data_IF_819482891153
#
_entry.id   IF_819482891153
#
_cell.length_a   1.000
_cell.length_b   1.000
_cell.length_c   1.000
_cell.angle_alpha   90.00
_cell.angle_beta   90.00
_cell.angle_gamma   90.00
#
_symmetry.space_group_name_H-M   'P 1'
#
loop_
_entity.id
_entity.type
_entity.pdbx_description
1 polymer ?
#
# COMPACT_ATOMS: atom_id res chain seq x y z
N UNK A 1 -36.26 -1.89 -3.70
CA UNK A 1 -34.98 -1.09 -3.16
C UNK A 1 -33.76 -2.64 -3.79
N UNK A 2 -33.90 -3.97 -3.32
CA UNK A 2 -33.40 -4.85 -4.06
C UNK A 2 -32.17 -4.53 -5.23
N UNK A 3 -33.61 -4.09 -5.99
CA UNK A 3 -32.92 -4.20 -7.74
C UNK A 3 -33.31 -2.65 -8.37
N UNK A 4 -32.95 -1.52 -7.61
CA UNK A 4 -32.68 -0.35 -8.03
C UNK A 4 -31.70 0.13 -8.04
N UNK A 5 -31.41 0.71 -9.55
CA UNK A 5 -29.46 0.79 -9.98
C UNK A 5 -29.14 -0.18 -10.83
N UNK A 6 -29.76 -1.91 -11.18
CA UNK A 6 -29.71 -3.03 -11.85
C UNK A 6 -29.16 -2.27 -13.16
N UNK A 7 -28.14 -3.21 -13.78
CA UNK A 7 -27.53 -2.60 -14.85
C UNK A 7 -27.11 -0.98 -15.26
N UNK A 8 -27.36 -0.19 -13.99
CA UNK A 8 -26.72 1.00 -14.29
C UNK A 8 -25.80 1.73 -13.84
N UNK A 9 -25.76 1.15 -12.46
CA UNK A 9 -24.86 1.60 -11.66
C UNK A 9 -23.83 -0.10 -11.02
N UNK A 10 -22.80 -0.05 -10.89
CA UNK A 10 -21.51 -1.46 -10.78
C UNK A 10 -21.06 -1.13 -9.80
N UNK A 11 -21.09 -1.25 -8.30
CA UNK A 11 -20.58 -1.41 -7.09
C UNK A 11 -18.60 -2.00 -7.40
N UNK A 12 -18.46 -2.23 -8.34
CA UNK A 12 -17.08 -2.75 -8.60
C UNK A 12 -16.10 -1.65 -9.10
N UNK A 13 -16.45 -0.45 -9.57
CA UNK A 13 -16.05 0.59 -9.87
C UNK A 13 -15.91 1.32 -8.67
N UNK A 14 -16.31 1.07 -7.69
CA UNK A 14 -16.31 2.05 -6.31
C UNK A 14 -14.88 1.33 -5.30
N UNK A 15 -14.91 -0.03 -5.70
CA UNK A 15 -13.68 -1.08 -4.72
C UNK A 15 -12.37 0.10 -4.93
N UNK A 16 -11.68 -0.55 -4.12
CA UNK A 16 -10.31 -0.14 -4.10
C UNK A 16 -9.33 -1.29 -4.03
N UNK A 17 -7.96 -1.17 -5.07
CA UNK A 17 -7.02 -1.57 -5.41
C UNK A 17 -6.00 -2.08 -4.10
N UNK A 18 -5.82 -2.93 -3.28
CA UNK A 18 -4.93 -3.13 -2.39
C UNK A 18 -3.84 -3.54 -2.39
N UNK A 19 -2.68 -2.31 -2.71
CA UNK A 19 -1.42 -2.44 -3.32
C UNK A 19 -0.18 -2.65 -2.51
N UNK A 20 0.04 -2.64 -1.16
CA UNK A 20 1.03 -3.09 -0.11
C UNK A 20 0.19 -4.58 0.28
N UNK A 21 1.04 -5.23 1.32
CA UNK A 21 1.31 -6.24 1.52
C UNK A 21 0.35 -6.17 3.00
N UNK A 22 -0.20 -5.10 3.53
CA UNK A 22 -0.11 -4.31 5.24
C UNK A 22 -1.80 -4.64 5.39
N UNK A 23 -1.99 -4.12 6.62
CA UNK A 23 -3.62 -3.48 6.94
C UNK A 23 -3.97 -2.16 5.94
N UNK A 24 -4.99 -1.66 5.18
CA UNK A 24 -5.37 -0.74 4.53
C UNK A 24 -4.85 0.40 5.36
N UNK A 25 -5.45 0.43 6.49
CA UNK A 25 -5.16 1.39 7.38
C UNK A 25 -3.72 1.98 7.39
N UNK A 26 -3.10 1.62 6.96
CA UNK A 26 -1.66 1.57 6.65
C UNK A 26 -1.04 2.49 6.03
N UNK A 27 -1.71 2.10 4.52
CA UNK A 27 -1.64 2.61 3.41
C UNK A 27 -1.25 3.59 2.95
N UNK A 28 -2.46 5.06 3.44
CA UNK A 28 -1.70 6.48 3.01
C UNK A 28 -0.44 6.95 3.69
N UNK A 29 -0.10 6.12 5.21
CA UNK A 29 0.90 6.61 5.63
C UNK A 29 2.45 6.22 5.02
N UNK A 30 1.98 5.31 4.19
CA UNK A 30 3.09 4.65 3.15
C UNK A 30 3.13 5.03 1.99
N UNK A 31 2.32 5.09 1.49
CA UNK A 31 1.95 6.25 0.16
C UNK A 31 3.28 7.19 0.16
N UNK A 32 2.94 8.14 1.14
CA UNK A 32 3.83 9.30 1.69
C UNK A 32 5.31 9.24 1.85
N UNK A 33 5.29 8.02 2.51
CA UNK A 33 6.74 7.68 2.83
C UNK A 33 7.54 6.88 1.68
N UNK A 34 6.73 5.91 0.29
CA UNK A 34 7.67 5.87 -0.73
C UNK A 34 7.63 7.12 -1.21
N UNK A 35 6.73 8.06 -1.39
CA UNK A 35 6.49 9.12 -2.43
C UNK A 35 8.15 10.07 -2.10
N UNK A 36 8.56 10.29 -0.87
CA UNK A 36 9.62 11.01 -0.28
C UNK A 36 10.94 10.02 -0.01
N UNK A 37 10.86 8.74 -0.32
CA UNK A 37 11.96 7.95 -0.44
C UNK A 37 12.13 7.55 -1.81
N UNK A 38 11.44 8.18 -3.10
CA UNK A 38 11.74 8.32 -4.32
C UNK A 38 12.09 9.96 -4.55
N UNK A 39 11.67 10.73 -4.20
CA UNK A 39 12.15 12.42 -4.18
C UNK A 39 13.24 12.34 -3.63
N UNK A 40 13.93 11.63 -2.01
CA UNK A 40 15.59 11.71 -2.35
C UNK A 40 15.68 12.87 -1.67
N UNK A 41 14.87 13.81 -0.87
CA UNK A 41 15.26 15.15 -0.15
C UNK A 41 15.76 15.26 0.43
N UNK A 42 16.08 14.09 1.83
CA UNK A 42 16.84 14.48 2.66
C UNK A 42 16.99 12.95 2.92
N UNK A 43 18.23 12.99 4.06
CA UNK A 43 18.98 11.42 4.22
C UNK A 43 18.29 11.12 5.63
N UNK A 44 17.62 9.90 5.31
CA UNK A 44 17.39 9.12 6.43
C UNK A 44 17.48 9.24 7.77
N UNK A 45 18.82 9.24 7.84
CA UNK A 45 20.26 9.47 8.76
C UNK A 45 19.64 10.45 10.00
N UNK A 46 19.31 11.57 8.94
CA UNK A 46 18.88 13.08 9.50
C UNK A 46 17.58 12.99 9.83
N UNK A 47 16.46 12.18 9.97
CA UNK A 47 15.54 12.14 10.30
C UNK A 47 15.38 11.74 12.38
N UNK A 48 14.77 13.00 12.84
CA UNK A 48 14.79 12.95 14.49
C UNK A 48 13.46 12.40 15.31
N UNK A 49 12.66 12.76 14.30
CA UNK A 49 11.24 12.41 14.64
C UNK A 49 10.35 12.51 13.14
N UNK A 50 9.18 11.40 13.32
CA UNK A 50 8.11 11.71 12.67
C UNK A 50 6.68 11.09 12.87
N UNK A 51 5.49 12.10 12.84
CA UNK A 51 4.33 12.01 13.53
C UNK A 51 3.31 11.60 12.22
N UNK A 52 2.69 10.63 12.84
CA UNK A 52 1.85 10.00 11.80
C UNK A 52 0.19 10.46 12.37
N UNK A 53 -0.20 10.93 11.57
CA UNK A 53 -1.68 11.75 12.05
C UNK A 53 -2.63 10.62 10.97
N UNK A 54 -3.47 9.64 11.84
CA UNK A 54 -4.31 9.30 11.09
C UNK A 54 -5.58 9.05 11.90
N UNK A 55 -6.61 8.72 11.67
CA UNK A 55 -8.25 8.78 12.27
C UNK A 55 -7.79 7.74 13.93
N UNK A 56 -8.81 7.73 14.37
CA UNK A 56 -8.94 6.83 15.80
C UNK A 56 -9.11 5.05 15.02
N UNK A 57 -10.18 5.57 14.17
CA UNK A 57 -10.07 3.54 13.92
C UNK A 57 -9.09 2.79 13.48
N UNK A 58 -8.05 3.98 12.64
CA UNK A 58 -6.61 3.30 12.17
C UNK A 58 -5.49 3.33 13.33
N UNK A 59 -5.78 3.78 14.42
CA UNK A 59 -4.89 3.95 15.26
C UNK A 59 -5.15 2.71 16.75
N UNK A 60 -6.68 2.59 16.24
CA UNK A 60 -7.41 1.11 17.44
C UNK A 60 -6.30 -0.02 16.63
N UNK A 61 -6.50 -0.24 15.29
CA UNK A 61 -6.17 -1.50 14.97
C UNK A 61 -4.39 -1.58 14.34
N UNK A 62 -3.48 -0.27 14.51
CA UNK A 62 -2.61 -0.45 13.28
C UNK A 62 -1.67 0.24 14.98
N UNK A 63 -1.46 0.39 15.84
CA UNK A 63 -0.76 1.40 16.81
C UNK A 63 -0.25 0.23 17.22
N UNK A 64 0.52 -0.34 17.04
CA UNK A 64 1.54 -1.13 17.37
C UNK A 64 2.83 -1.04 17.17
N UNK A 65 3.93 -0.30 18.20
CA UNK A 65 5.40 -0.30 18.48
C UNK A 65 6.42 -1.19 18.38
N UNK A 66 6.03 -2.77 18.55
CA UNK A 66 6.68 -3.45 18.84
C UNK A 66 6.39 -4.84 18.10
N UNK A 67 6.38 -4.84 16.89
CA UNK A 67 5.54 -6.21 15.85
C UNK A 67 6.52 -6.99 16.44
N UNK A 68 6.21 -8.46 16.64
CA UNK A 68 6.87 -9.65 16.92
C UNK A 68 6.80 -10.54 15.90
N UNK A 69 6.05 -10.38 15.01
CA UNK A 69 6.01 -11.01 14.08
C UNK A 69 5.50 -10.84 12.80
N UNK A 70 5.69 -11.28 10.84
CA UNK A 70 5.26 -11.29 10.19
C UNK A 70 4.43 -10.49 9.77
N UNK A 71 2.91 -11.24 10.31
CA UNK A 71 1.81 -11.48 10.55
C UNK A 71 1.41 -9.56 11.34
N UNK A 72 2.14 -9.82 12.46
CA UNK A 72 2.03 -8.36 13.43
C UNK A 72 2.28 -7.09 12.93
N UNK A 73 3.53 -7.28 11.85
CA UNK A 73 3.83 -5.95 11.39
C UNK A 73 3.17 -5.13 10.50
N UNK A 74 2.40 -6.00 9.46
CA UNK A 74 1.50 -5.91 8.55
C UNK A 74 0.49 -4.63 8.98
N UNK A 75 -0.10 -5.19 10.63
CA UNK A 75 -0.63 -4.19 11.56
C UNK A 75 -0.35 -3.33 12.31
N UNK A 76 1.23 -3.00 12.19
CA UNK A 76 1.85 -1.85 13.04
C UNK A 76 1.81 -1.11 12.01
N UNK A 77 1.49 0.78 12.26
CA UNK A 77 1.53 1.61 11.52
C UNK A 77 3.18 2.57 11.51
N UNK A 78 3.55 1.92 12.66
CA UNK A 78 4.99 2.56 12.96
C UNK A 78 5.87 1.65 11.95
N UNK A 79 5.81 0.42 11.96
CA UNK A 79 6.29 -0.82 11.08
C UNK A 79 6.35 -0.44 9.39
N UNK A 80 5.30 -0.27 9.04
CA UNK A 80 4.36 0.18 7.72
C UNK A 80 5.44 1.62 7.06
N UNK A 81 5.60 2.41 8.01
CA UNK A 81 6.20 3.97 8.22
C UNK A 81 7.38 3.74 8.05
N UNK A 82 8.19 3.42 8.73
CA UNK A 82 9.80 3.25 8.67
C UNK A 82 9.87 1.99 7.52
N UNK A 83 9.15 1.14 7.21
CA UNK A 83 9.77 0.11 5.87
C UNK A 83 9.56 0.76 4.77
N UNK A 84 8.21 1.24 4.95
CA UNK A 84 8.10 2.19 3.37
C UNK A 84 9.15 3.59 2.89
N UNK A 85 9.47 4.27 4.61
CA UNK A 85 10.41 5.34 3.82
C UNK A 85 12.10 4.76 3.54
N UNK A 86 12.68 3.60 4.25
CA UNK A 86 13.51 2.97 4.21
C UNK A 86 13.66 2.34 2.86
N UNK A 87 12.86 1.10 2.34
CA UNK A 87 12.76 0.15 1.21
C UNK A 87 12.07 0.98 -0.07
N UNK A 88 11.15 2.38 -0.03
CA UNK A 88 10.21 2.79 -1.21
C UNK A 88 9.43 2.05 -1.77
N UNK A 89 9.39 0.88 -0.98
CA UNK A 89 8.25 -0.18 -1.44
C UNK A 89 7.01 -0.91 -0.16
N UNK A 90 6.43 -1.58 -0.26
CA UNK A 90 5.53 -1.99 0.90
C UNK A 90 4.77 -3.28 -0.04
N UNK A 91 5.23 -4.23 -1.01
CA UNK A 91 4.76 -5.81 -1.62
C UNK A 91 4.92 -6.66 -0.39
N UNK A 92 4.45 -7.80 -0.63
CA UNK A 92 4.90 -9.01 0.33
C UNK A 92 5.92 -9.41 0.50
N UNK A 93 7.09 -9.08 -1.03
CA UNK A 93 8.26 -9.41 -0.56
C UNK A 93 9.47 -8.75 0.80
N UNK A 94 8.79 -7.71 0.99
CA UNK A 94 8.84 -6.68 2.11
C UNK A 94 8.77 -6.95 3.38
N UNK A 95 7.69 -7.64 3.68
CA UNK A 95 7.21 -8.44 5.14
C UNK A 95 7.46 -9.85 5.21
N UNK A 96 9.03 -9.81 5.83
CA UNK A 96 9.69 -11.26 5.60
C UNK A 96 10.33 -11.08 7.28
N UNK A 97 10.67 -11.94 7.83
CA UNK A 97 11.77 -11.94 9.47
C UNK A 97 12.60 -11.36 9.27
N UNK A 98 13.50 -10.99 7.42
CA UNK A 98 14.49 -10.51 7.93
C UNK A 98 14.14 -9.02 8.23
N UNK A 99 13.38 -8.68 7.15
CA UNK A 99 12.85 -6.96 7.49
C UNK A 99 12.26 -6.76 8.48
N UNK A 100 11.76 -7.64 9.23
CA UNK A 100 10.91 -7.68 10.69
C UNK A 100 11.95 -7.16 11.26
N UNK A 101 12.97 -7.59 11.39
CA UNK A 101 14.13 -7.48 12.28
C UNK A 101 15.67 -7.12 12.23
N UNK A 102 15.37 -6.32 10.93
CA UNK A 102 16.11 -5.65 10.48
C UNK A 102 16.55 -4.06 11.35
N UNK A 103 17.92 -4.21 11.68
CA UNK A 103 18.38 -3.09 12.77
C UNK A 103 17.94 -1.41 12.54
N UNK A 104 17.98 -0.64 10.69
CA UNK A 104 17.59 0.76 10.45
C UNK A 104 16.07 0.98 10.80
N UNK A 105 15.38 -0.58 10.47
CA UNK A 105 14.21 -0.11 10.48
C UNK A 105 13.24 -0.12 11.71
N UNK A 106 14.16 -1.23 12.90
CA UNK A 106 13.55 -1.20 13.99
C UNK A 106 14.04 0.30 15.04
N UNK A 107 15.07 0.55 14.29
CA UNK A 107 15.50 1.95 14.51
C UNK A 107 15.23 3.39 14.32
N UNK A 108 14.25 3.40 13.19
CA UNK A 108 13.61 4.40 12.63
C UNK A 108 11.94 4.13 12.74
N UNK A 109 11.51 2.98 13.20
CA UNK A 109 10.40 2.55 13.60
C UNK A 109 10.48 3.52 15.24
N UNK A 110 11.36 3.46 16.34
CA UNK A 110 11.28 4.46 17.48
C UNK A 110 11.50 5.64 17.63
N UNK A 111 11.34 6.63 16.09
CA UNK A 111 11.33 7.64 15.83
C UNK A 111 9.93 7.93 15.50
N UNK A 112 8.86 6.94 15.35
CA UNK A 112 7.57 7.13 14.78
C UNK A 112 6.81 7.08 16.03
N UNK A 113 6.01 8.57 16.12
CA UNK A 113 4.80 8.41 16.89
C UNK A 113 3.65 8.47 16.35
N UNK A 114 2.55 8.11 16.69
CA UNK A 114 1.06 8.02 16.20
C UNK A 114 0.11 8.67 16.54
N UNK A 115 -0.58 9.70 16.22
CA UNK A 115 -1.50 10.13 16.52
C UNK A 115 -2.70 10.91 16.08
N UNK A 116 -3.66 11.20 16.49
CA UNK A 116 -4.91 11.46 15.85
C UNK A 116 -4.59 12.84 15.36
N UNK A 117 -5.12 12.91 13.91
CA UNK A 117 -5.03 14.07 13.62
C UNK A 117 -6.65 14.71 13.05
N UNK A 118 -7.13 16.19 13.58
CA UNK A 118 -8.63 15.98 13.83
C UNK A 118 -9.22 16.20 12.23
N UNK A 119 -8.23 16.54 11.19
CA UNK A 119 -8.85 16.97 9.79
C UNK A 119 -8.83 15.82 9.33
N UNK A 120 -7.92 14.59 9.67
CA UNK A 120 -7.89 13.24 9.08
C UNK A 120 -9.52 12.30 9.61
N UNK A 121 -9.53 12.61 11.49
CA UNK A 121 -10.51 12.18 12.08
C UNK A 121 -11.89 12.63 11.55
N UNK A 122 -11.85 13.70 11.18
CA UNK A 122 -13.46 14.80 10.75
C UNK A 122 -13.66 14.06 9.31
N UNK A 123 -12.70 13.98 8.93
CA UNK A 123 -12.97 13.26 6.89
C UNK A 123 -13.40 11.76 6.82
N UNK A 124 -13.36 11.08 8.05
CA UNK A 124 -13.35 9.66 8.26
C UNK A 124 -15.03 9.59 8.38
N UNK A 125 -15.62 8.60 7.89
CA UNK A 125 -15.24 7.25 7.48
C UNK A 125 -15.14 7.77 5.43
N UNK A 126 -15.56 8.66 5.07
CA UNK A 126 -15.84 9.49 3.53
C UNK A 126 -14.19 9.38 3.13
N UNK A 127 -13.28 9.83 3.73
CA UNK A 127 -11.84 9.89 3.22
C UNK A 127 -10.84 9.07 4.54
N UNK A 128 -10.18 8.27 3.87
CA UNK A 128 -9.14 7.19 4.65
C UNK A 128 -7.30 7.76 4.35
N UNK A 129 -7.50 9.26 4.63
CA UNK A 129 -6.48 9.77 4.84
C UNK A 129 -5.36 9.89 5.87
N UNK A 130 -4.04 10.36 5.39
CA UNK A 130 -2.93 10.61 6.86
C UNK A 130 -2.42 11.67 6.07
N UNK A 131 -1.71 12.22 7.37
CA UNK A 131 -0.87 13.40 7.49
C UNK A 131 0.57 13.13 8.25
N UNK A 132 1.87 13.18 7.26
CA UNK A 132 3.04 12.87 8.22
C UNK A 132 3.49 13.85 8.18
N UNK A 133 4.57 14.70 9.33
CA UNK A 133 5.05 15.50 9.39
C UNK A 133 6.40 14.91 10.31
N UNK A 134 7.53 15.06 9.37
CA UNK A 134 8.91 14.68 9.68
C UNK A 134 10.18 15.85 10.00
N UNK A 135 10.40 15.57 11.21
CA UNK A 135 11.27 16.45 12.03
C UNK A 135 12.80 16.34 11.37
N UNK A 136 13.81 16.87 11.01
CA UNK A 136 15.17 16.99 10.25
C UNK A 136 15.81 17.43 11.71
N UNK A 137 17.37 16.37 11.95
CA UNK A 137 18.46 17.10 13.17
C UNK A 137 18.87 18.66 12.53
N UNK A 138 18.41 19.49 12.54
CA UNK A 138 18.56 20.63 12.27
C UNK A 138 17.19 21.64 12.69
N UNK A 139 15.86 21.04 12.65
CA UNK A 139 14.85 21.42 13.39
C UNK A 139 13.89 21.66 11.92
N UNK A 140 14.17 21.05 10.56
CA UNK A 140 13.53 21.89 9.23
C UNK A 140 12.52 20.27 9.69
N UNK A 141 11.48 20.95 8.73
CA UNK A 141 10.11 19.75 9.17
C UNK A 141 9.51 20.22 7.70
N UNK A 142 9.61 18.57 7.03
CA UNK A 142 8.86 18.09 5.71
C UNK A 142 7.14 17.48 6.58
N UNK A 143 6.08 18.11 5.91
CA UNK A 143 4.61 17.90 5.88
C UNK A 143 4.06 17.16 4.98
N UNK A 144 3.88 16.30 4.68
CA UNK A 144 3.00 15.56 3.29
C UNK A 144 1.18 15.09 4.36
N UNK A 145 0.27 15.26 3.17
CA UNK A 145 -0.72 14.74 3.33
C UNK A 145 -1.44 13.96 2.54
N UNK A 146 -2.35 13.10 2.46
CA UNK A 146 -3.22 12.62 1.60
C UNK A 146 -4.56 12.38 2.07
N UNK A 147 -5.86 12.18 1.02
CA UNK A 147 -6.57 12.17 1.88
C UNK A 147 -7.10 10.67 1.47
N UNK A 148 -6.79 9.98 0.30
CA UNK A 148 -7.40 9.00 -0.26
C UNK A 148 -5.84 8.10 -0.54
N UNK A 149 -5.82 6.62 0.10
CA UNK A 149 -4.93 5.93 -0.28
C UNK A 149 -4.70 5.10 -1.71
N UNK A 150 -3.36 5.07 -2.54
CA UNK A 150 -3.18 4.54 -3.79
C UNK A 150 -4.50 3.41 -4.12
N UNK A 151 -4.86 3.48 -4.55
CA UNK A 151 -5.73 2.11 -5.54
C UNK A 151 -7.20 2.53 -5.07
N UNK A 152 -7.22 3.75 -4.57
CA UNK A 152 -9.41 3.98 -4.44
C UNK A 152 -9.39 4.76 -5.98
N UNK A 153 -10.47 4.85 -6.09
CA UNK A 153 -11.12 5.26 -6.85
C UNK A 153 -10.92 6.65 -7.20
N UNK A 154 -10.41 7.33 -5.80
CA UNK A 154 -10.24 8.93 -6.18
C UNK A 154 -8.79 9.16 -6.06
N UNK A 155 -7.51 7.96 -5.63
CA UNK A 155 -7.10 8.05 -6.01
C UNK A 155 -6.08 6.85 -6.96
N UNK A 156 -6.65 6.02 -8.49
CA UNK A 156 -6.32 5.06 -8.69
C UNK A 156 -5.04 4.46 -9.30
N UNK A 157 -4.89 3.31 -9.50
CA UNK A 157 -3.72 3.04 -9.95
C UNK A 157 -3.71 2.58 -11.71
N UNK A 158 -1.98 2.44 -11.66
CA UNK A 158 -2.68 2.13 -13.13
C UNK A 158 -2.54 0.72 -13.39
N UNK A 159 -2.35 0.21 -14.84
CA UNK A 159 -2.34 -0.75 -15.48
C UNK A 159 -1.24 -1.52 -15.11
N UNK A 160 -0.11 -0.41 -14.95
CA UNK A 160 1.27 -0.79 -14.81
C UNK A 160 1.70 -1.19 -13.44
N UNK A 161 1.16 -0.78 -12.41
CA UNK A 161 1.26 -1.01 -11.39
C UNK A 161 0.27 -2.06 -11.08
N UNK A 162 -0.41 -2.40 -11.38
CA UNK A 162 -1.31 -4.13 -11.44
C UNK A 162 -0.44 -4.82 -12.05
N UNK A 163 0.13 -4.65 -12.95
CA UNK A 163 1.26 -5.69 -13.82
C UNK A 163 2.29 -5.82 -12.99
N UNK A 164 2.80 -5.12 -12.20
CA UNK A 164 4.16 -5.01 -11.50
C UNK A 164 3.85 -5.80 -10.35
N UNK A 165 2.55 -5.79 -9.74
CA UNK A 165 2.11 -6.54 -8.47
C UNK A 165 1.95 -7.33 -8.87
N UNK A 166 1.29 -7.93 -10.35
CA UNK A 166 1.31 -9.68 -10.54
C UNK A 166 2.53 -10.41 -10.65
N UNK A 167 3.90 -9.63 -11.30
CA UNK A 167 4.59 -9.69 -12.00
C UNK A 167 5.75 -10.47 -10.54
N UNK A 168 5.61 -9.58 -9.85
CA UNK A 168 6.14 -10.09 -8.45
C UNK A 168 5.23 -11.60 -6.97
N UNK A 169 3.47 -11.08 -7.54
CA UNK A 169 2.97 -12.39 -6.59
C UNK A 169 3.10 -13.51 -7.43
N UNK A 170 3.39 -13.48 -8.83
CA UNK A 170 3.31 -14.55 -9.57
C UNK A 170 4.79 -15.54 -9.79
N UNK A 171 5.33 -15.58 -8.35
CA UNK A 171 7.40 -15.41 -8.60
C UNK A 171 7.35 -17.34 -8.88
N UNK A 172 5.98 -18.11 -8.71
CA UNK A 172 6.17 -19.42 -8.94
C UNK A 172 6.08 -19.49 -10.66
N UNK A 173 5.49 -18.63 -11.78
CA UNK A 173 5.42 -18.93 -13.06
C UNK A 173 7.12 -18.62 -13.42
N UNK A 174 7.21 -18.70 -14.85
CA UNK A 174 7.84 -18.44 -15.61
C UNK A 174 7.45 -17.23 -16.00
N UNK A 175 8.60 -16.19 -16.57
CA UNK A 175 8.01 -14.97 -16.81
C UNK A 175 7.44 -14.52 -18.22
N UNK A 176 7.67 -15.51 -19.08
CA UNK A 176 7.06 -15.58 -20.56
C UNK A 176 6.00 -15.80 -20.08
N UNK A 177 5.20 -16.55 -19.36
CA UNK A 177 4.19 -16.96 -18.81
C UNK A 177 3.02 -16.15 -18.26
N UNK A 178 4.23 -15.53 -17.30
CA UNK A 178 3.59 -14.20 -16.66
C UNK A 178 3.49 -13.17 -17.74
N UNK A 179 3.42 -12.77 -18.72
CA UNK A 179 3.78 -11.31 -19.37
C UNK A 179 2.03 -12.18 -20.24
N UNK A 180 2.26 -13.16 -20.77
CA UNK A 180 1.10 -13.40 -21.45
C UNK A 180 0.02 -13.86 -20.92
N UNK A 181 0.18 -13.92 -19.64
CA UNK A 181 -1.33 -14.20 -18.64
C UNK A 181 -2.41 -13.03 -18.37
N UNK A 182 -1.05 -11.50 -18.36
CA UNK A 182 -1.36 -10.49 -17.76
C UNK A 182 -1.85 -9.83 -18.82
N UNK A 183 -1.07 -9.96 -20.17
CA UNK A 183 -1.59 -8.94 -21.65
C UNK A 183 -3.20 -9.92 -21.56
N UNK A 184 -3.14 -11.22 -21.82
CA UNK A 184 -4.43 -11.46 -21.52
C UNK A 184 -5.58 -11.24 -20.76
N UNK A 185 -5.47 -10.95 -19.58
CA UNK A 185 -6.51 -10.63 -18.56
C UNK A 185 -6.63 -8.89 -19.12
N UNK A 186 -5.49 -8.11 -19.29
CA UNK A 186 -5.88 -6.73 -19.47
C UNK A 186 -6.79 -6.85 -21.04
N UNK A 187 -6.69 -7.61 -21.95
CA UNK A 187 -7.80 -7.73 -23.08
C UNK A 187 -8.59 -8.85 -23.17
N UNK A 188 -9.34 -9.31 -21.73
CA UNK A 188 -10.10 -10.11 -21.60
C UNK A 188 -12.02 -9.82 -22.69
N UNK A 189 -11.64 -8.54 -23.29
CA UNK A 189 -13.14 -8.17 -24.01
C UNK A 189 -12.51 -8.36 -25.15
N UNK A 190 -11.30 -8.73 -25.60
CA UNK A 190 -10.82 -9.14 -27.14
C UNK A 190 -11.21 -11.02 -26.81
N UNK A 191 -11.65 -11.56 -26.15
CA UNK A 191 -11.64 -12.69 -25.96
C UNK A 191 -13.18 -13.37 -26.35
N UNK A 192 -12.87 -14.43 -27.40
CA UNK A 192 -14.36 -14.75 -28.32
C UNK A 192 -14.89 -15.87 -26.95
N UNK A 193 -14.35 -16.61 -26.69
CA UNK A 193 -14.64 -17.58 -25.48
C UNK A 193 -13.47 -17.73 -24.61
N UNK A 194 -14.43 -17.90 -22.99
CA UNK A 194 -13.47 -17.95 -22.05
C UNK A 194 -13.07 -19.34 -21.50
N UNK A 195 -13.87 -20.40 -22.29
CA UNK A 195 -13.82 -21.76 -22.32
C UNK A 195 -12.59 -22.10 -22.80
N UNK A 196 -12.00 -22.01 -24.56
CA UNK A 196 -10.74 -21.31 -25.27
C UNK A 196 -10.24 -21.15 -24.03
N UNK A 197 -10.10 -19.63 -23.32
CA UNK A 197 -8.82 -18.83 -22.72
C UNK A 197 -8.05 -20.08 -21.92
N UNK A 198 -8.75 -20.69 -21.31
CA UNK A 198 -7.99 -21.73 -20.44
C UNK A 198 -7.63 -23.02 -20.74
N UNK A 199 -8.23 -23.66 -22.13
CA UNK A 199 -7.84 -24.77 -22.49
C UNK A 199 -6.74 -24.43 -23.63
N UNK A 200 -6.92 -23.34 -24.58
CA UNK A 200 -5.74 -22.91 -25.44
C UNK A 200 -4.42 -23.07 -25.59
N UNK A 201 -3.95 -23.78 -24.52
CA UNK A 201 -2.54 -23.42 -24.26
C UNK A 201 -1.39 -22.90 -23.76
N UNK A 202 -2.13 -21.02 -23.38
CA UNK A 202 -1.38 -20.19 -24.06
C UNK A 202 -1.22 -19.80 -21.99
N UNK A 203 -2.40 -20.51 -21.33
CA UNK A 203 -2.65 -20.28 -19.97
C UNK A 203 -2.41 -21.80 -18.92
N UNK A 204 -1.70 -22.84 -19.90
CA UNK A 204 -0.88 -23.89 -19.19
C UNK A 204 0.09 -23.83 -17.95
N UNK A 205 -1.20 -23.33 -17.07
CA UNK A 205 -0.51 -22.92 -15.40
C UNK A 205 0.02 -24.13 -14.74
N UNK A 206 -0.59 -25.47 -15.10
CA UNK A 206 -0.36 -27.03 -14.49
C UNK A 206 -0.05 -27.43 -15.26
#
# INVERSE_FOLDING_TARGET
KIISGLGEVFKITENSFKIYASCRHTHPAMDLMIDLAQEKTFLVEEVEEIKVGAYQAAINITNNDYPKTQYASKFSLQFCTALALLKGKGGLDQFTDETLWDEDIRALMKKVCVEIDHEIEEAYPEKWGSKVEITLRGGEKIVVQTEYPKGDPENPVTSNDLVDKFMVLANRLPDDKKVVFADSILNLEKVESIGQFFTSGKLQIF
#
